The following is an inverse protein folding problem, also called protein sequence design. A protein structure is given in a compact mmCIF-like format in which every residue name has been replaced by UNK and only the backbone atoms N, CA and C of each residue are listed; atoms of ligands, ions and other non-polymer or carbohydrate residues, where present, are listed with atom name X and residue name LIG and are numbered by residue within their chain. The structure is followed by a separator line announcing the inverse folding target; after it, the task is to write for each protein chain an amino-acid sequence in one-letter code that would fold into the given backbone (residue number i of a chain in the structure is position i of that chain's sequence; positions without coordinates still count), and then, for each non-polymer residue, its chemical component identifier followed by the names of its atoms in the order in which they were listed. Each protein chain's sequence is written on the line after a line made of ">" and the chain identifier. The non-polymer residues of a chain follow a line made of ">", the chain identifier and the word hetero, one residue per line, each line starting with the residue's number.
data_IF_184696592113
#
_entry.id   IF_184696592113
#
_cell.length_a   1.000
_cell.length_b   1.000
_cell.length_c   1.000
_cell.angle_alpha   90.00
_cell.angle_beta   90.00
_cell.angle_gamma   90.00
#
_symmetry.space_group_name_H-M   'P 1'
#
loop_
_entity.id
_entity.type
_entity.pdbx_description
1 polymer ?
#
# COMPACT_ATOMS: atom_id res chain seq x y z
N UNK A 1 16.26 21.17 -5.23
CA UNK A 1 15.09 19.92 -4.55
C UNK A 1 15.45 18.36 -4.94
N UNK A 2 15.21 17.38 -4.43
CA UNK A 2 15.36 16.17 -5.21
C UNK A 2 14.08 15.51 -5.33
N UNK A 3 13.96 15.06 -6.61
CA UNK A 3 12.50 15.18 -7.12
C UNK A 3 11.43 13.87 -6.32
N UNK A 4 10.59 14.32 -6.08
CA UNK A 4 9.77 13.13 -4.79
C UNK A 4 9.89 11.42 -5.43
N UNK A 5 9.94 10.98 -6.86
CA UNK A 5 10.61 10.17 -7.52
C UNK A 5 11.64 9.34 -6.79
N UNK A 6 12.52 10.27 -6.57
CA UNK A 6 14.03 9.83 -6.45
C UNK A 6 13.60 10.01 -4.73
N UNK A 7 13.30 10.30 -4.20
CA UNK A 7 12.96 10.22 -2.68
C UNK A 7 12.06 9.16 -2.44
N UNK A 8 11.32 8.42 -3.11
CA UNK A 8 10.76 6.81 -3.25
C UNK A 8 11.31 5.73 -3.15
N UNK A 9 12.47 6.18 -4.69
CA UNK A 9 13.51 4.97 -4.91
C UNK A 9 14.84 5.03 -3.58
N UNK A 10 15.10 6.16 -2.67
CA UNK A 10 16.10 6.44 -1.99
C UNK A 10 15.26 5.77 -0.45
N UNK A 11 13.93 5.69 -0.68
CA UNK A 11 13.37 4.80 0.63
C UNK A 11 12.64 3.64 0.58
N UNK A 12 12.53 3.14 -0.82
CA UNK A 12 12.94 1.48 -0.93
C UNK A 12 14.23 0.86 -0.51
N UNK A 13 15.44 1.56 -0.97
CA UNK A 13 16.74 1.25 -0.71
C UNK A 13 16.77 1.13 0.88
N UNK A 14 16.67 2.21 1.05
CA UNK A 14 16.64 2.47 2.95
C UNK A 14 15.86 1.41 3.91
N UNK A 15 14.83 1.40 3.64
CA UNK A 15 14.06 0.25 4.29
C UNK A 15 13.94 -1.33 3.99
N UNK A 16 14.32 -1.32 2.94
CA UNK A 16 14.63 -2.43 2.25
C UNK A 16 15.49 -3.00 2.67
N UNK A 17 16.92 -2.10 2.36
CA UNK A 17 17.98 -2.73 3.28
C UNK A 17 17.72 -3.36 4.87
N UNK A 18 17.27 -2.55 5.74
CA UNK A 18 16.99 -3.00 7.03
C UNK A 18 15.87 -4.64 7.12
N UNK A 19 15.00 -4.63 6.06
CA UNK A 19 13.88 -5.61 6.16
C UNK A 19 14.41 -6.88 5.85
N UNK A 20 15.38 -6.72 4.52
CA UNK A 20 16.08 -7.64 3.83
C UNK A 20 17.36 -8.64 5.05
N UNK A 21 17.58 -7.65 5.39
CA UNK A 21 18.45 -8.04 7.06
C UNK A 21 17.99 -8.63 7.86
N UNK A 22 16.45 -8.23 8.47
CA UNK A 22 15.70 -8.80 9.19
C UNK A 22 15.73 -10.48 8.48
N UNK A 23 14.64 -10.26 8.05
CA UNK A 23 14.61 -11.66 7.31
C UNK A 23 15.63 -12.68 7.03
N UNK A 24 16.02 -12.79 6.71
CA UNK A 24 17.56 -13.40 6.36
C UNK A 24 18.15 -13.72 7.91
N UNK A 25 18.24 -12.93 8.86
CA UNK A 25 18.25 -13.11 10.36
C UNK A 25 17.12 -14.31 10.40
N UNK A 26 15.87 -14.30 10.46
CA UNK A 26 14.77 -14.85 11.22
C UNK A 26 15.26 -16.03 10.27
N UNK A 27 15.58 -15.90 8.79
CA UNK A 27 15.40 -17.55 8.04
C UNK A 27 16.35 -18.47 8.32
N UNK A 28 17.87 -17.57 9.04
CA UNK A 28 19.12 -18.31 9.58
C UNK A 28 18.80 -18.76 10.80
N UNK A 29 17.87 -18.06 11.79
CA UNK A 29 17.71 -18.38 12.95
C UNK A 29 16.66 -19.99 13.35
N UNK A 30 16.28 -20.21 11.93
CA UNK A 30 15.39 -20.77 11.61
C UNK A 30 15.50 -22.64 11.00
N UNK A 31 17.08 -22.11 10.93
CA UNK A 31 17.58 -23.03 9.92
C UNK A 31 17.67 -23.28 8.16
N UNK A 32 17.01 -22.10 7.97
CA UNK A 32 16.03 -22.18 6.57
C UNK A 32 17.64 -21.31 5.75
N UNK A 33 18.37 -22.26 5.13
CA UNK A 33 19.48 -21.56 4.62
C UNK A 33 19.08 -20.98 3.07
N UNK A 34 18.42 -22.42 2.51
CA UNK A 34 17.77 -22.17 1.05
C UNK A 34 17.01 -21.31 -0.20
N UNK A 35 16.29 -20.34 0.84
CA UNK A 35 15.64 -19.35 0.37
C UNK A 35 16.94 -17.92 0.40
N UNK A 36 16.68 -16.84 -0.74
CA UNK A 36 17.78 -15.95 -0.33
C UNK A 36 15.84 -15.01 -0.32
N UNK A 37 16.62 -13.81 0.02
CA UNK A 37 15.71 -12.31 0.35
C UNK A 37 16.89 -11.17 -0.49
N UNK A 38 15.50 -10.74 -1.40
CA UNK A 38 16.42 -9.61 -2.51
C UNK A 38 15.48 -7.86 -2.18
N UNK A 39 16.06 -7.48 -1.87
CA UNK A 39 15.17 -5.98 -2.30
C UNK A 39 15.04 -5.47 -3.20
N UNK A 40 14.35 -5.01 -4.18
CA UNK A 40 14.31 -4.77 -5.42
C UNK A 40 13.66 -2.95 -6.27
N UNK A 41 14.47 -2.13 -6.23
CA UNK A 41 14.02 -1.00 -6.54
C UNK A 41 12.49 -1.09 -7.66
N UNK A 42 11.50 -0.52 -7.78
CA UNK A 42 10.33 -0.98 -8.20
C UNK A 42 9.69 0.36 -8.63
N UNK A 43 9.69 0.48 -10.06
CA UNK A 43 9.20 1.62 -10.45
C UNK A 43 7.00 1.63 -10.98
N UNK A 44 6.21 2.41 -11.00
CA UNK A 44 4.69 1.68 -10.86
C UNK A 44 4.30 2.71 -11.99
N UNK A 45 3.76 2.52 -12.96
CA UNK A 45 3.75 3.02 -14.17
C UNK A 45 2.11 4.00 -13.52
N UNK A 46 2.06 4.95 -13.82
CA UNK A 46 0.36 5.92 -13.74
C UNK A 46 0.03 6.59 -14.94
N UNK A 47 -1.61 7.01 -15.14
CA UNK A 47 -1.67 7.98 -15.89
C UNK A 47 -1.23 9.33 -15.54
N UNK A 48 -0.95 9.79 -16.65
CA UNK A 48 -0.15 11.64 -16.80
C UNK A 48 -1.83 11.72 -16.31
N UNK A 49 -3.14 11.86 -16.67
CA UNK A 49 -4.04 12.62 -16.91
C UNK A 49 -5.38 11.57 -15.61
N UNK A 50 -4.65 10.87 -14.48
CA UNK A 50 -5.56 10.58 -13.07
C UNK A 50 -5.56 11.88 -12.80
N UNK A 51 -7.04 11.86 -12.21
CA UNK A 51 -7.85 12.99 -11.54
C UNK A 51 -6.81 13.17 -10.38
N UNK A 52 -6.00 12.03 -9.52
CA UNK A 52 -5.43 13.05 -8.04
C UNK A 52 -4.88 13.87 -8.67
N UNK A 53 -4.37 14.20 -9.75
CA UNK A 53 -2.83 15.31 -10.31
C UNK A 53 -3.56 16.39 -9.73
N UNK A 54 -4.81 16.68 -10.28
CA UNK A 54 -5.68 17.89 -10.45
C UNK A 54 -6.32 17.97 -8.45
N UNK A 55 -6.56 16.96 -7.93
CA UNK A 55 -6.76 17.06 -6.84
C UNK A 55 -5.50 16.19 -5.77
N UNK A 56 -4.82 16.94 -5.51
CA UNK A 56 -4.02 16.14 -4.63
C UNK A 56 -4.57 16.08 -3.10
N UNK A 57 -4.48 14.49 -2.53
CA UNK A 57 -5.21 14.25 -0.81
C UNK A 57 -3.79 13.27 -0.31
N UNK A 58 -2.74 12.99 -0.60
CA UNK A 58 -2.17 12.07 -0.08
C UNK A 58 -1.41 12.95 0.80
N UNK A 59 -0.80 12.89 2.30
CA UNK A 59 -0.56 13.26 3.35
C UNK A 59 0.56 13.00 3.05
N UNK A 60 2.13 13.60 3.10
CA UNK A 60 3.46 13.15 2.79
C UNK A 60 4.16 14.13 4.01
N UNK A 61 5.21 13.14 4.39
CA UNK A 61 6.48 14.51 5.76
C UNK A 61 6.07 14.52 6.65
N UNK A 62 6.38 15.54 7.82
CA UNK A 62 6.07 15.73 9.08
C UNK A 62 4.80 16.15 9.26
N UNK A 63 4.39 16.62 10.42
CA UNK A 63 3.39 17.49 10.85
C UNK A 63 3.80 18.82 11.58
N UNK A 64 3.51 19.86 10.70
CA UNK A 64 3.88 21.22 11.29
C UNK A 64 2.49 21.56 11.56
N UNK A 65 2.87 23.24 12.18
CA UNK A 65 1.93 24.23 13.05
C UNK A 65 1.67 24.89 11.43
N UNK A 66 0.16 25.88 11.39
CA UNK A 66 -0.08 26.74 10.35
C UNK A 66 0.72 27.37 10.13
N UNK A 67 1.15 28.30 11.13
CA UNK A 67 2.98 29.32 10.31
C UNK A 67 3.35 28.34 9.45
N UNK A 68 4.46 27.66 9.64
CA UNK A 68 5.24 26.47 9.34
C UNK A 68 4.50 25.92 7.85
N UNK A 69 3.57 26.13 8.11
CA UNK A 69 2.59 25.33 6.21
C UNK A 69 2.70 26.07 6.16
N UNK A 70 2.18 27.40 6.03
CA UNK A 70 1.98 28.75 5.30
C UNK A 70 3.10 29.04 4.89
N UNK A 71 4.34 29.53 5.37
CA UNK A 71 5.66 29.61 4.86
C UNK A 71 6.02 28.37 3.92
N UNK A 72 6.19 27.32 4.28
CA UNK A 72 6.45 26.18 3.25
C UNK A 72 5.20 26.29 1.53
N UNK A 73 3.84 26.58 2.09
CA UNK A 73 3.50 26.72 0.58
C UNK A 73 3.93 28.16 0.32
N UNK A 74 4.40 29.62 0.30
CA UNK A 74 4.54 30.30 -0.14
C UNK A 74 6.11 30.16 -0.67
N UNK A 75 7.08 29.50 0.01
CA UNK A 75 8.27 29.38 -0.63
C UNK A 75 8.33 28.25 -1.41
N UNK A 76 7.98 27.43 -1.42
CA UNK A 76 7.66 26.06 -2.47
C UNK A 76 6.74 25.72 -2.97
N UNK A 77 5.68 26.53 -3.11
CA UNK A 77 4.22 26.15 -4.10
C UNK A 77 3.45 25.10 -3.55
N UNK A 78 4.00 24.52 -2.32
CA UNK A 78 3.40 23.49 -2.03
C UNK A 78 2.09 23.44 -1.12
N UNK A 79 0.66 22.27 -1.93
CA UNK A 79 -0.27 22.46 -0.94
C UNK A 79 -0.11 21.44 0.42
N UNK A 80 -1.15 22.68 1.46
CA UNK A 80 -0.68 21.93 2.31
C UNK A 80 -2.30 21.58 3.17
N UNK A 81 -2.18 20.95 4.01
CA UNK A 81 -3.51 20.71 4.20
C UNK A 81 -3.81 19.97 5.79
N UNK A 82 -4.39 20.61 6.64
CA UNK A 82 -4.71 20.03 8.14
C UNK A 82 -5.28 18.21 7.84
N UNK A 83 -4.74 17.58 8.53
CA UNK A 83 -4.27 15.98 8.53
C UNK A 83 -4.87 15.91 10.54
N UNK A 84 -6.38 15.37 10.78
CA UNK A 84 -6.72 15.03 12.02
C UNK A 84 -6.69 15.17 12.69
N UNK A 85 -6.85 16.96 12.86
CA UNK A 85 -6.26 17.30 14.27
C UNK A 85 -5.35 17.43 14.91
N UNK A 86 -4.07 16.83 14.16
CA UNK A 86 -2.96 16.76 14.59
C UNK A 86 -1.50 17.87 14.09
N UNK A 87 -2.09 18.71 13.05
CA UNK A 87 -1.39 19.45 12.57
C UNK A 87 -1.32 19.49 10.96
N UNK A 88 -0.73 20.60 9.98
CA UNK A 88 -0.67 20.42 8.95
C UNK A 88 0.14 19.44 7.88
N UNK A 89 0.29 18.96 6.51
CA UNK A 89 1.03 18.10 5.96
C UNK A 89 0.74 18.83 4.73
N UNK A 90 2.16 18.33 3.80
CA UNK A 90 1.86 18.41 2.84
C UNK A 90 0.98 17.86 2.03
N UNK A 91 0.60 17.59 1.20
CA UNK A 91 -0.45 16.88 0.21
C UNK A 91 0.16 16.64 -1.34
N UNK A 92 -0.04 15.35 -1.59
CA UNK A 92 0.62 15.63 -3.12
C UNK A 92 -0.73 14.64 -3.89
N UNK A 93 -0.55 14.58 -5.21
CA UNK A 93 -1.20 13.35 -6.02
C UNK A 93 -0.99 11.85 -6.00
N UNK A 94 -2.09 11.13 -5.77
CA UNK A 94 -2.00 9.47 -5.08
C UNK A 94 -2.89 9.04 -6.26
N UNK A 95 -2.25 8.54 -7.69
CA UNK A 95 -2.64 8.35 -8.63
C UNK A 95 -2.65 6.75 -8.72
N UNK A 96 -3.77 6.40 -9.36
CA UNK A 96 -4.01 4.53 -9.18
C UNK A 96 -2.79 4.01 -9.92
N UNK A 97 -1.95 3.24 -9.43
CA UNK A 97 -1.07 1.99 -10.08
C UNK A 97 -1.17 1.29 -11.42
N UNK A 98 -0.97 1.06 -12.39
CA UNK A 98 -1.44 0.94 -13.46
C UNK A 98 -0.75 -0.17 -14.41
N UNK A 99 0.88 -0.72 -13.45
CA UNK A 99 1.82 -1.74 -14.14
C UNK A 99 2.97 -1.38 -13.09
N UNK A 100 3.39 -2.57 -13.08
CA UNK A 100 4.39 -2.69 -12.24
C UNK A 100 6.15 -2.88 -13.23
N UNK A 101 6.79 -2.27 -13.41
CA UNK A 101 7.75 -2.29 -14.56
C UNK A 101 8.67 -3.64 -14.51
N UNK A 102 9.04 -3.72 -13.24
CA UNK A 102 9.82 -4.80 -12.92
C UNK A 102 9.20 -6.27 -12.33
N UNK A 103 8.02 -6.10 -13.05
CA UNK A 103 7.51 -7.97 -12.72
C UNK A 103 7.55 -8.82 -13.07
N UNK A 104 8.32 -8.58 -14.21
CA UNK A 104 9.10 -10.15 -14.82
C UNK A 104 10.02 -10.48 -14.27
N UNK A 105 11.00 -9.58 -13.98
CA UNK A 105 12.22 -9.89 -12.58
C UNK A 105 11.40 -10.39 -11.28
N UNK A 106 10.78 -9.83 -10.83
CA UNK A 106 10.04 -9.88 -9.75
C UNK A 106 9.40 -11.88 -9.26
N UNK A 107 8.59 -11.52 -10.37
CA UNK A 107 8.39 -12.97 -10.93
C UNK A 107 9.43 -14.03 -11.08
N UNK A 108 10.27 -13.55 -11.86
CA UNK A 108 11.14 -15.20 -11.82
C UNK A 108 11.74 -15.19 -10.46
N UNK A 109 12.10 -14.02 -9.65
CA UNK A 109 12.35 -14.80 -8.39
C UNK A 109 11.54 -15.72 -7.29
N UNK A 110 10.34 -14.98 -7.34
CA UNK A 110 9.20 -15.19 -6.49
C UNK A 110 8.89 -17.34 -7.26
N UNK A 111 9.28 -17.33 -8.66
CA UNK A 111 9.22 -18.60 -8.77
C UNK A 111 10.05 -19.46 -9.01
N UNK A 112 11.14 -18.93 -8.40
CA UNK A 112 12.54 -19.57 -7.98
C UNK A 112 12.66 -20.01 -6.68
N UNK A 113 11.17 -19.37 -5.76
CA UNK A 113 11.46 -20.03 -4.01
C UNK A 113 11.82 -18.69 -3.45
N UNK A 114 12.12 -17.62 -3.98
CA UNK A 114 12.76 -16.48 -3.16
C UNK A 114 11.94 -15.56 -2.65
N UNK A 115 12.53 -15.06 -1.45
CA UNK A 115 11.43 -14.02 -0.95
C UNK A 115 11.79 -12.34 -1.62
N UNK A 116 10.98 -11.75 -2.01
CA UNK A 116 11.07 -10.75 -2.52
C UNK A 116 10.62 -9.41 -2.38
N UNK A 117 11.31 -8.35 -1.66
CA UNK A 117 10.82 -6.94 -1.42
C UNK A 117 10.16 -6.24 -2.41
N UNK A 118 9.08 -5.69 -2.99
CA UNK A 118 9.31 -5.00 -3.82
C UNK A 118 8.20 -3.73 -3.98
N UNK A 119 7.50 -2.97 -4.75
CA UNK A 119 6.95 -1.41 -4.31
C UNK A 119 6.94 -1.27 -3.10
N UNK A 120 7.78 -0.86 -2.52
CA UNK A 120 8.16 -0.04 -1.11
C UNK A 120 7.79 1.41 -1.19
N UNK A 121 6.57 1.87 -0.03
CA UNK A 121 5.96 2.44 -0.29
C UNK A 121 4.94 3.17 -1.63
N UNK A 122 4.70 2.03 -1.85
CA UNK A 122 4.02 1.82 -3.16
C UNK A 122 4.38 2.07 -4.92
N UNK A 123 5.71 2.07 -4.62
CA UNK A 123 6.51 1.94 -6.07
C UNK A 123 6.79 3.44 -6.10
N UNK A 124 8.34 3.55 -6.94
CA UNK A 124 8.35 4.85 -7.65
C UNK A 124 7.66 5.06 -8.68
N UNK A 125 6.61 6.77 -8.64
CA UNK A 125 5.53 6.19 -9.67
C UNK A 125 6.30 7.51 -10.71
N UNK A 126 5.92 6.73 -11.69
CA UNK A 126 6.62 6.74 -13.53
C UNK A 126 5.52 7.20 -14.50
N UNK A 127 5.65 8.08 -15.22
CA UNK A 127 4.82 7.93 -16.31
C UNK A 127 5.59 7.84 -17.68
N UNK A 128 5.06 7.03 -18.57
CA UNK A 128 5.42 6.40 -19.67
C UNK A 128 5.52 7.61 -20.87
N UNK A 129 6.62 7.95 -21.37
CA UNK A 129 6.50 9.05 -22.44
C UNK A 129 7.71 8.85 -23.44
N UNK A 130 6.87 7.46 -24.73
CA UNK A 130 7.92 6.75 -25.55
C UNK A 130 8.36 5.56 -24.83
N UNK A 131 9.61 5.32 -24.86
CA UNK A 131 10.76 4.61 -24.59
C UNK A 131 11.31 5.33 -23.16
N UNK A 132 10.72 6.41 -22.63
CA UNK A 132 11.12 7.16 -21.59
C UNK A 132 10.33 7.16 -20.63
N UNK A 133 10.99 6.83 -18.90
CA UNK A 133 9.79 6.63 -17.77
C UNK A 133 10.29 7.84 -17.29
N UNK A 134 9.55 8.76 -16.94
CA UNK A 134 9.67 10.04 -16.77
C UNK A 134 8.89 9.94 -14.97
N UNK A 135 9.93 10.56 -13.69
CA UNK A 135 9.23 10.09 -12.97
C UNK A 135 8.23 10.70 -12.04
N UNK A 136 7.14 11.02 -11.97
CA UNK A 136 6.27 11.76 -11.42
C UNK A 136 6.08 12.28 -9.91
N UNK A 137 5.95 13.48 -9.83
CA UNK A 137 5.59 14.30 -8.92
C UNK A 137 4.47 13.53 -7.45
N UNK A 138 3.75 12.13 -7.60
CA UNK A 138 3.21 11.26 -6.73
C UNK A 138 3.87 10.99 -5.89
N UNK A 139 2.64 10.55 -5.56
CA UNK A 139 2.90 8.91 -4.02
C UNK A 139 1.95 7.86 -4.23
N UNK A 140 2.23 6.91 -4.55
CA UNK A 140 0.94 5.87 -4.93
C UNK A 140 0.91 5.26 -3.61
N UNK A 141 -0.47 5.01 -3.51
CA UNK A 141 -0.91 4.35 -1.95
C UNK A 141 -0.30 2.61 -2.65
N UNK A 142 -0.13 2.68 -0.82
CA UNK A 142 0.40 1.09 -0.96
C UNK A 142 -0.17 0.06 -0.98
N UNK A 143 -1.77 0.27 -0.24
CA UNK A 143 -2.86 -0.96 -0.09
C UNK A 143 -3.10 -1.36 -1.98
N UNK A 144 -3.34 -0.44 -3.01
CA UNK A 144 -3.46 -0.48 -4.29
C UNK A 144 -1.98 -0.77 -4.93
N UNK A 145 -1.00 -0.75 -4.57
CA UNK A 145 0.39 -0.98 -5.14
C UNK A 145 0.82 -2.54 -4.74
N UNK A 146 0.40 -3.35 -4.03
CA UNK A 146 -0.02 -4.02 -3.32
C UNK A 146 -0.76 -5.21 -4.24
N UNK A 147 -1.90 -4.78 -4.27
CA UNK A 147 -2.93 -5.42 -5.01
C UNK A 147 -2.77 -5.48 -6.44
N UNK A 148 -1.99 -4.97 -7.01
CA UNK A 148 -1.50 -5.08 -8.50
C UNK A 148 -0.56 -5.94 -8.48
N UNK A 149 0.42 -5.68 -7.46
CA UNK A 149 1.61 -6.61 -7.54
C UNK A 149 0.88 -8.53 -7.40
N UNK A 150 0.21 -7.99 -6.77
CA UNK A 150 -0.41 -9.77 -6.16
C UNK A 150 -1.24 -10.14 -7.29
N UNK A 151 -1.85 -9.22 -7.93
CA UNK A 151 -2.90 -9.70 -9.36
C UNK A 151 -1.80 -10.26 -10.44
N UNK A 152 -0.85 -9.44 -10.33
CA UNK A 152 0.13 -9.63 -11.66
C UNK A 152 1.00 -10.79 -11.18
N UNK A 153 0.83 -11.07 -9.90
CA UNK A 153 2.27 -12.17 -9.47
C UNK A 153 1.10 -13.87 -9.82
N UNK A 154 -0.17 -13.71 -10.09
CA UNK A 154 -0.96 -14.64 -9.53
C UNK A 154 -1.09 -15.36 -8.16
N UNK A 155 -0.68 -14.46 -7.22
CA UNK A 155 -0.83 -14.73 -6.08
C UNK A 155 -2.28 -15.44 -5.38
N UNK A 156 -2.06 -16.47 -4.43
CA UNK A 156 -3.10 -16.40 -3.95
C UNK A 156 -4.20 -16.33 -2.96
N UNK A 157 -3.35 -15.22 -1.46
CA UNK A 157 -4.00 -14.65 -0.95
C UNK A 157 -2.67 -13.04 -0.92
N UNK A 158 -4.09 -12.01 -1.03
CA UNK A 158 -3.30 -10.93 0.15
C UNK A 158 -3.47 -10.54 0.99
N UNK A 159 -2.76 -10.65 1.88
CA UNK A 159 -2.45 -9.88 3.40
C UNK A 159 -2.42 -8.40 3.79
N UNK A 160 -3.00 -7.83 4.73
CA UNK A 160 -2.93 -6.45 4.59
C UNK A 160 -2.63 -6.45 6.06
N UNK A 161 -1.21 -5.77 6.89
CA UNK A 161 -1.43 -6.02 7.95
C UNK A 161 -1.02 -4.44 8.17
N UNK A 162 -1.85 -4.23 9.66
CA UNK A 162 -2.62 -2.81 9.82
C UNK A 162 -2.05 -2.88 11.65
N UNK A 163 -2.62 -1.92 12.52
CA UNK A 163 -2.10 -1.20 13.40
C UNK A 163 -3.69 -1.80 14.07
N UNK A 164 -4.88 -2.22 13.65
CA UNK A 164 -5.83 -2.90 14.30
C UNK A 164 -6.21 -3.99 13.83
N UNK A 165 -6.88 -4.91 14.67
CA UNK A 165 -7.11 -6.60 14.54
C UNK A 165 -7.75 -6.84 13.17
N UNK A 166 -8.91 -6.11 13.10
CA UNK A 166 -10.02 -6.47 12.24
C UNK A 166 -10.43 -5.01 11.70
N UNK A 167 -11.76 -5.01 10.97
CA UNK A 167 -11.94 -3.91 9.88
C UNK A 167 -12.94 -4.34 10.86
N UNK A 168 -14.13 -2.71 11.18
CA UNK A 168 -15.35 -2.67 11.37
C UNK A 168 -16.29 -1.75 10.29
N UNK A 169 -17.41 -2.35 10.95
CA UNK A 169 -18.31 -1.20 10.99
C UNK A 169 -18.68 -0.15 11.57
N UNK A 170 -19.47 0.88 11.90
CA UNK A 170 -19.90 1.67 12.82
C UNK A 170 -18.43 1.71 13.72
N UNK A 171 -17.49 1.97 13.23
CA UNK A 171 -16.07 2.47 13.95
C UNK A 171 -16.53 3.58 15.05
N UNK A 172 -16.22 2.97 16.53
CA UNK A 172 -16.09 4.22 17.22
C UNK A 172 -17.55 4.48 17.69
N UNK A 173 -18.53 3.80 17.63
CA UNK A 173 -19.85 3.61 18.15
C UNK A 173 -20.32 2.74 18.85
N UNK A 174 -21.60 3.09 19.26
CA UNK A 174 -22.00 2.22 20.45
C UNK A 174 -22.63 0.65 19.26
N UNK A 175 -22.84 1.16 18.01
CA UNK A 175 -23.42 -0.26 17.00
C UNK A 175 -21.72 -0.82 16.50
N UNK A 176 -20.57 -0.62 17.20
CA UNK A 176 -19.39 -1.02 16.10
C UNK A 176 -19.86 -2.31 16.45
N UNK A 177 -19.40 -2.96 14.94
CA UNK A 177 -19.69 -4.58 14.36
C UNK A 177 -18.13 -4.82 14.06
N UNK A 178 -17.61 -5.78 14.74
CA UNK A 178 -16.65 -6.05 13.97
C UNK A 178 -16.38 -6.89 12.67
N UNK A 179 -15.77 -6.91 11.71
CA UNK A 179 -15.41 -7.91 10.36
C UNK A 179 -14.80 -9.37 10.53
N UNK A 180 -15.12 -10.72 10.43
CA UNK A 180 -14.17 -11.68 10.83
C UNK A 180 -14.27 -11.93 9.31
N UNK A 181 -15.45 -12.56 8.28
CA UNK A 181 -15.31 -13.19 7.11
C UNK A 181 -16.55 -12.79 6.53
N UNK A 182 -16.43 -11.87 5.36
CA UNK A 182 -16.89 -11.43 4.60
C UNK A 182 -16.83 -11.20 3.02
N UNK A 183 -17.91 -11.09 2.34
CA UNK A 183 -17.91 -11.61 0.67
C UNK A 183 -17.51 -10.57 -0.19
N UNK A 184 -17.04 -10.40 -0.93
CA UNK A 184 -16.74 -9.09 -1.66
C UNK A 184 -17.51 -8.57 -2.03
N UNK A 185 -19.58 -8.60 -1.88
CA UNK A 185 -20.52 -8.18 -2.05
C UNK A 185 -21.04 -7.41 -1.38
N UNK A 186 -20.75 -7.82 0.26
CA UNK A 186 -21.15 -6.98 1.45
C UNK A 186 -19.59 -6.28 1.80
N UNK A 187 -18.48 -6.19 1.08
CA UNK A 187 -17.55 -5.62 1.75
C UNK A 187 -17.76 -3.96 0.99
N UNK A 188 -17.95 -4.33 -0.74
CA UNK A 188 -18.50 -3.52 -1.50
C UNK A 188 -20.05 -2.72 -0.88
N UNK A 189 -20.69 -3.12 -0.45
CA UNK A 189 -21.75 -2.44 0.61
C UNK A 189 -21.29 -1.52 1.33
N UNK A 190 -20.58 -2.33 2.05
CA UNK A 190 -19.88 -1.73 3.28
C UNK A 190 -19.56 -0.10 3.59
N UNK A 191 -18.48 -0.42 1.64
CA UNK A 191 -17.86 0.96 1.23
C UNK A 191 -18.46 1.80 0.78
N UNK A 192 -19.80 1.40 0.15
CA UNK A 192 -20.95 2.38 -0.11
C UNK A 192 -21.38 3.25 0.34
N UNK A 193 -21.58 2.71 1.92
CA UNK A 193 -22.45 3.03 2.56
C UNK A 193 -21.58 3.80 3.82
N UNK A 194 -20.61 4.03 3.19
CA UNK A 194 -19.27 4.94 4.26
C UNK A 194 -18.92 4.42 5.54
N UNK A 195 -18.82 3.58 5.61
CA UNK A 195 -18.31 2.80 6.60
C UNK A 195 -17.12 2.91 7.28
N UNK A 196 -15.85 3.07 6.22
CA UNK A 196 -14.46 3.02 6.32
C UNK A 196 -14.09 4.78 6.26
N UNK A 197 -13.24 4.97 7.21
CA UNK A 197 -12.58 6.15 7.08
C UNK A 197 -11.64 6.67 5.79
N UNK A 198 -11.74 7.70 5.08
CA UNK A 198 -10.78 7.76 4.33
C UNK A 198 -9.47 8.11 4.30
N UNK A 199 -8.64 7.58 3.67
CA UNK A 199 -7.01 7.80 3.74
C UNK A 199 -6.50 6.77 4.83
N UNK A 200 -7.39 5.69 5.46
CA UNK A 200 -6.71 4.63 6.39
C UNK A 200 -7.71 3.77 6.17
N UNK A 201 -8.57 3.26 6.59
CA UNK A 201 -9.35 1.85 6.14
C UNK A 201 -9.65 1.66 4.63
N UNK A 202 -10.39 2.87 4.41
CA UNK A 202 -11.20 2.51 2.67
C UNK A 202 -10.16 1.81 1.70
N UNK A 203 -8.64 2.61 1.63
CA UNK A 203 -7.81 1.96 0.51
C UNK A 203 -7.54 0.75 0.81
N UNK A 204 -7.66 0.31 1.86
CA UNK A 204 -7.22 -0.84 2.58
C UNK A 204 -9.00 -2.23 2.08
N UNK A 205 -9.84 -1.68 2.52
CA UNK A 205 -10.72 -2.75 2.06
C UNK A 205 -10.74 -2.50 0.21
N UNK A 206 -10.73 -1.47 -0.26
CA UNK A 206 -10.89 -1.32 -1.74
C UNK A 206 -9.97 -1.90 -2.33
N UNK A 207 -8.67 -2.05 -1.80
CA UNK A 207 -7.57 -3.02 -1.91
C UNK A 207 -7.80 -4.18 -1.91
N UNK A 208 -7.86 -4.74 -1.11
CA UNK A 208 -8.66 -6.09 -0.67
C UNK A 208 -9.72 -6.37 -1.52
N UNK A 209 -10.96 -5.93 -1.84
CA UNK A 209 -11.73 -6.32 -2.24
C UNK A 209 -11.35 -6.32 -4.22
N UNK A 210 -10.37 -5.32 -4.61
CA UNK A 210 -9.86 -5.41 -5.87
C UNK A 210 -9.31 -6.59 -6.15
N UNK A 211 -8.81 -7.26 -5.20
CA UNK A 211 -7.32 -8.46 -5.71
C UNK A 211 -8.82 -9.78 -4.78
N UNK A 212 -9.60 -9.26 -4.17
CA UNK A 212 -10.30 -11.20 -4.11
C UNK A 212 -11.34 -11.08 -5.00
N UNK A 213 -11.72 -10.07 -6.06
CA UNK A 213 -12.46 -10.37 -7.09
C UNK A 213 -11.66 -10.71 -8.37
N UNK A 214 -10.26 -10.58 -8.15
CA UNK A 214 -9.77 -10.45 -9.81
C UNK A 214 -9.79 -11.87 -10.50
N UNK A 215 -9.91 -13.11 -9.73
CA UNK A 215 -9.99 -14.23 -10.01
C UNK A 215 -10.76 -15.75 -8.97
N UNK A 216 -11.19 -16.65 -8.99
CA UNK A 216 -11.64 -17.37 -8.03
C UNK A 216 -10.60 -18.07 -7.20
N UNK A 217 -10.96 -18.05 -6.06
CA UNK A 217 -9.92 -18.74 -5.08
C UNK A 217 -9.31 -17.66 -4.35
N UNK A 218 -9.16 -16.43 -4.96
CA UNK A 218 -8.32 -15.60 -4.42
C UNK A 218 -9.05 -14.91 -3.09
N UNK A 219 -8.23 -14.83 -1.96
CA UNK A 219 -8.58 -14.35 -0.73
C UNK A 219 -8.07 -13.36 -0.26
N UNK A 220 -8.27 -11.86 0.39
CA UNK A 220 -7.99 -10.49 1.29
C UNK A 220 -7.91 -11.30 2.60
N UNK A 221 -6.50 -10.97 3.25
CA UNK A 221 -6.51 -10.29 4.53
C UNK A 221 -6.25 -9.53 5.47
N UNK A 222 -7.01 -8.49 6.34
CA UNK A 222 -6.81 -7.28 7.21
C UNK A 222 -6.43 -7.89 8.14
N UNK A 223 -4.96 -7.95 8.93
CA UNK A 223 -5.00 -7.88 10.40
C UNK A 223 -4.02 -6.74 11.13
N UNK A 224 -4.04 -7.07 12.10
CA UNK A 224 -2.75 -6.57 12.83
C UNK A 224 -2.01 -7.19 12.76
N UNK A 225 -0.66 -6.26 13.00
CA UNK A 225 0.43 -6.56 12.28
C UNK A 225 1.37 -7.99 13.58
N UNK A 226 1.07 -7.63 15.04
CA UNK A 226 1.38 -8.97 15.58
C UNK A 226 0.36 -9.79 15.61
N UNK A 227 0.02 -9.89 14.95
CA UNK A 227 -1.67 -11.34 14.95
C UNK A 227 -1.00 -11.80 13.66
N UNK A 228 -0.18 -11.29 13.02
CA UNK A 228 -0.04 -11.96 11.03
C UNK A 228 0.12 -13.76 11.21
N UNK A 229 0.01 -14.10 12.40
CA UNK A 229 0.36 -15.51 12.33
C UNK A 229 -1.25 -16.43 12.40
N UNK A 230 -1.97 -15.55 13.55
CA UNK A 230 -3.28 -16.16 13.80
C UNK A 230 -3.81 -15.69 12.65
N UNK A 231 -3.94 -14.56 11.70
CA UNK A 231 -4.55 -14.01 11.12
C UNK A 231 -4.48 -15.09 10.06
N UNK A 232 -3.53 -15.58 9.27
CA UNK A 232 -2.85 -16.44 8.18
C UNK A 232 -3.28 -18.16 8.43
N UNK A 233 -3.43 -18.14 10.10
CA UNK A 233 -4.16 -19.73 10.84
C UNK A 233 -6.05 -19.44 10.85
N UNK A 234 -6.63 -18.54 10.64
CA UNK A 234 -7.73 -18.13 10.54
C UNK A 234 -8.82 -17.83 11.53
N UNK A 235 -7.63 -17.45 12.58
CA UNK A 235 -8.32 -17.71 14.18
C UNK A 235 -8.78 -16.28 14.32
N UNK A 236 -8.05 -15.15 13.59
CA UNK A 236 -8.60 -13.57 13.59
C UNK A 236 -8.29 -12.94 12.34
N UNK A 237 -8.56 -11.49 12.36
CA UNK A 237 -8.45 -10.51 11.05
C UNK A 237 -9.92 -10.50 10.16
N UNK A 238 -10.26 -9.94 9.10
CA UNK A 238 -10.87 -9.82 8.21
C UNK A 238 -10.18 -10.43 7.25
N UNK A 239 -11.34 -11.65 6.89
CA UNK A 239 -10.98 -12.24 5.68
C UNK A 239 -12.33 -11.44 4.48
N UNK A 240 -11.94 -11.49 3.29
CA UNK A 240 -12.27 -10.98 2.24
C UNK A 240 -12.14 -11.88 0.67
N UNK A 241 -13.35 -12.14 0.44
CA UNK A 241 -13.44 -13.87 -0.59
C UNK A 241 -14.58 -13.83 -1.45
N UNK A 242 -14.60 -14.29 -2.53
CA UNK A 242 -15.58 -14.41 -3.39
C UNK A 242 -16.82 -14.88 -3.08
N UNK A 243 -17.78 -15.38 -3.05
CA UNK A 243 -18.99 -16.32 -2.84
C UNK A 243 -18.43 -17.70 -2.89
#
# INVERSE_FOLDING_TARGET
>A
NTPLSVCVAMSQAYIGYYLQNALREELLNRNITDITVATMITQVRVDEHDPAFACPSKPIGRFLTKEQADEMSQKYDYIMKEDAGRGYRRVVASPKPQEIIEIGTIRTMVDSGDLVIACGGGGIPVIRQGNHLKGASAVIDKDFASALLAKELDADVLIILTAIEKAAIHFGTPEQTWLDDITVAEAKQYIAEGHFAPGSMLPKMQAAVEFAESAPGRQSLITLLEKAREGIQGLTGTRIHLE
#
